data_IF_106984426532
#
_entry.id   IF_106984426532
#
_cell.length_a   1.000
_cell.length_b   1.000
_cell.length_c   1.000
_cell.angle_alpha   90.00
_cell.angle_beta   90.00
_cell.angle_gamma   90.00
#
_symmetry.space_group_name_H-M   'P 1'
#
loop_
_entity.id
_entity.type
_entity.pdbx_description
1 polymer ?
#
# COMPACT_ATOMS: atom_id res chain seq x y z
N UNK A 1 22.99 1.59 6.60
CA UNK A 1 22.51 -0.08 6.41
C UNK A 1 21.50 -0.04 5.25
N UNK A 2 22.07 -0.97 4.06
CA UNK A 2 21.29 -0.99 3.04
C UNK A 2 19.75 -1.70 3.42
N UNK A 3 18.63 -1.90 4.08
CA UNK A 3 17.38 -2.58 3.99
C UNK A 3 17.06 -3.76 2.90
N UNK A 4 17.14 -4.66 3.42
CA UNK A 4 17.12 -6.04 2.39
C UNK A 4 15.67 -6.19 2.38
N UNK A 5 15.26 -5.58 0.41
CA UNK A 5 14.07 -5.93 0.42
C UNK A 5 14.00 -7.89 0.31
N UNK A 6 12.82 -7.75 0.77
CA UNK A 6 12.05 -9.40 0.53
C UNK A 6 11.67 -9.46 -1.00
N UNK A 7 12.20 -11.03 -1.33
CA UNK A 7 12.46 -11.30 -2.81
C UNK A 7 10.98 -11.34 -3.40
N UNK A 8 11.33 -10.66 -4.79
CA UNK A 8 9.93 -10.62 -5.49
C UNK A 8 8.98 -9.43 -4.78
N UNK A 9 9.52 -8.45 -4.28
CA UNK A 9 9.00 -7.05 -3.62
C UNK A 9 9.91 -5.73 -4.36
N UNK A 10 8.69 -4.66 -4.01
CA UNK A 10 9.73 -3.47 -4.45
C UNK A 10 9.31 -2.22 -3.05
N UNK A 11 9.65 -1.92 -3.14
CA UNK A 11 9.47 -0.70 -2.17
C UNK A 11 8.93 0.51 -2.99
N UNK A 12 7.79 0.89 -2.32
CA UNK A 12 6.89 1.54 -2.77
C UNK A 12 6.82 2.94 -1.85
N UNK A 13 7.66 4.08 -1.68
CA UNK A 13 8.00 5.49 -1.02
C UNK A 13 7.54 6.63 -1.62
N UNK A 14 5.98 7.13 -1.05
CA UNK A 14 5.23 7.97 -1.29
C UNK A 14 5.01 9.04 -0.51
N UNK A 15 5.32 10.50 -0.39
CA UNK A 15 4.11 11.79 0.43
C UNK A 15 2.60 11.42 0.38
N UNK A 16 2.51 11.49 1.61
CA UNK A 16 0.77 11.84 1.71
C UNK A 16 0.40 13.18 3.04
N UNK A 17 -0.50 13.48 2.89
CA UNK A 17 -0.69 14.23 4.14
C UNK A 17 -0.86 13.32 5.48
N UNK A 18 -0.25 14.15 6.53
CA UNK A 18 0.03 13.48 7.82
C UNK A 18 -1.23 13.15 8.82
N UNK A 19 -2.50 13.41 8.03
CA UNK A 19 -3.47 12.75 9.05
C UNK A 19 -4.00 11.73 8.18
N UNK A 20 -3.71 12.19 6.49
CA UNK A 20 -4.46 10.85 5.91
C UNK A 20 -3.78 9.48 6.44
N UNK A 21 -1.98 9.58 6.49
CA UNK A 21 -1.82 8.55 7.05
C UNK A 21 -2.05 7.56 8.62
N UNK A 22 -2.56 8.98 9.26
CA UNK A 22 -2.72 8.63 10.55
C UNK A 22 -4.19 7.93 11.17
N UNK A 23 -4.65 8.35 9.77
CA UNK A 23 -6.11 7.76 9.51
C UNK A 23 -6.45 6.43 8.84
N UNK A 24 -5.62 6.30 7.69
CA UNK A 24 -5.21 4.93 6.80
C UNK A 24 -4.72 3.88 8.08
N UNK A 25 -3.90 4.50 8.65
CA UNK A 25 -3.10 3.94 9.70
C UNK A 25 -4.15 2.88 10.64
N UNK A 26 -5.07 3.90 11.20
CA UNK A 26 -5.89 2.86 12.55
C UNK A 26 -6.74 2.81 12.11
N UNK A 27 -7.48 2.56 10.70
CA UNK A 27 -8.19 1.88 9.61
C UNK A 27 -7.75 0.69 9.91
N UNK A 28 -6.39 0.69 8.91
CA UNK A 28 -5.55 -0.86 9.45
C UNK A 28 -5.43 -1.44 10.29
N UNK A 29 -5.85 -1.21 11.60
CA UNK A 29 -5.38 -1.72 13.02
C UNK A 29 -6.78 -1.90 12.87
N UNK A 30 -7.88 -1.52 13.08
CA UNK A 30 -8.95 -1.81 13.13
C UNK A 30 -9.54 -2.99 12.30
N UNK A 31 -9.01 -3.35 11.06
CA UNK A 31 -9.21 -4.43 10.89
C UNK A 31 -8.06 -5.42 10.53
N UNK A 32 -7.61 -5.47 11.95
CA UNK A 32 -6.43 -6.50 12.07
C UNK A 32 -5.38 -6.48 10.69
N UNK A 33 -5.17 -5.52 9.49
CA UNK A 33 -4.55 -5.58 8.62
C UNK A 33 -3.08 -4.69 8.39
N UNK A 34 -2.31 -5.42 7.42
CA UNK A 34 -1.43 -4.37 7.49
C UNK A 34 -1.26 -3.60 7.05
N UNK A 35 -0.74 -2.45 7.13
CA UNK A 35 -0.67 -0.86 5.64
C UNK A 35 -0.32 -1.62 4.88
N UNK A 36 1.12 -2.63 4.16
CA UNK A 36 1.39 -2.75 3.17
C UNK A 36 0.15 -3.73 2.36
N UNK A 37 -0.37 -4.73 3.05
CA UNK A 37 -1.28 -5.39 2.43
C UNK A 37 -2.46 -4.83 2.00
N UNK A 38 -2.62 -3.53 2.49
CA UNK A 38 -4.13 -3.24 2.29
C UNK A 38 -3.97 -2.02 1.15
N UNK A 39 -1.74 -1.45 1.32
CA UNK A 39 -1.70 -0.65 -0.32
C UNK A 39 -1.73 -1.65 -1.39
N UNK A 40 -1.43 -2.88 -0.90
CA UNK A 40 -1.45 -3.71 -2.50
C UNK A 40 -2.66 -4.09 -2.95
N UNK A 41 -3.39 -4.30 -1.94
CA UNK A 41 -4.97 -4.32 -2.28
C UNK A 41 -5.67 -3.13 -3.16
N UNK A 42 -5.20 -2.02 -2.80
CA UNK A 42 -5.66 -0.86 -3.61
C UNK A 42 -4.99 -0.92 -4.63
N UNK A 43 -3.56 -0.85 -4.90
CA UNK A 43 -3.05 -0.90 -5.91
C UNK A 43 -3.57 -1.99 -6.98
N UNK A 44 -3.70 -3.43 -6.65
CA UNK A 44 -4.86 -4.16 -7.80
C UNK A 44 -5.62 -3.70 -7.91
N UNK A 45 -6.69 -3.29 -7.13
CA UNK A 45 -7.96 -2.55 -7.50
C UNK A 45 -7.89 -1.20 -8.95
N UNK A 46 -7.16 -0.53 -8.39
CA UNK A 46 -6.90 0.76 -9.01
C UNK A 46 -6.31 0.13 -10.74
N UNK A 47 -5.01 -1.05 -10.61
CA UNK A 47 -4.53 -1.40 -12.06
C UNK A 47 -6.00 -2.67 -12.57
N UNK A 48 -7.11 -2.77 -12.01
CA UNK A 48 -8.15 -3.85 -13.09
C UNK A 48 -8.93 -2.45 -13.29
N UNK A 49 -9.33 -1.59 -12.29
CA UNK A 49 -9.93 -0.45 -13.32
C UNK A 49 -10.03 0.57 -14.33
N UNK A 50 -8.08 0.17 -14.28
CA UNK A 50 -7.08 1.12 -15.28
C UNK A 50 -6.63 0.61 -16.05
N UNK A 51 -6.39 -0.63 -15.84
CA UNK A 51 -5.45 -1.70 -16.92
C UNK A 51 -6.22 -2.03 -17.75
N UNK A 52 -7.61 -2.10 -18.33
CA UNK A 52 -8.66 -2.93 -19.49
C UNK A 52 -7.57 -2.49 -20.16
N UNK A 53 -7.08 -3.85 -21.02
CA UNK A 53 -6.51 -4.66 -22.16
C UNK A 53 -6.83 -3.59 -23.18
N UNK A 54 -5.31 -3.28 -23.71
CA UNK A 54 -5.17 -3.17 -25.43
C UNK A 54 -4.74 -4.89 -25.97
#
# INVERSE_FOLDING_TARGET
>A
MAKKIPEGKAELSVYVDKELKLRFKVACTQQDKSMGDVVNELIEDWLAQNQQKS
#
